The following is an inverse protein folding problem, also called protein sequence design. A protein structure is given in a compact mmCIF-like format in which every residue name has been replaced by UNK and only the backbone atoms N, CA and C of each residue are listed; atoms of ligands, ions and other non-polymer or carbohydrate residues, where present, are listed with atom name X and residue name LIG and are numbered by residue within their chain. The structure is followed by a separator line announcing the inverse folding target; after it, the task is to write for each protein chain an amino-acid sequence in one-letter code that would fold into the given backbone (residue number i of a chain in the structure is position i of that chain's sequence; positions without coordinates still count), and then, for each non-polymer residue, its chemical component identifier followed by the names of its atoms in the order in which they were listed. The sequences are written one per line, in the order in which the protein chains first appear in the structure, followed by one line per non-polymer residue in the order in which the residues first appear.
data_IF_689730747314
#
_entry.id   IF_689730747314
#
_cell.length_a   1.000
_cell.length_b   1.000
_cell.length_c   1.000
_cell.angle_alpha   90.00
_cell.angle_beta   90.00
_cell.angle_gamma   90.00
#
_symmetry.space_group_name_H-M   'P 1'
#
loop_
_entity.id
_entity.type
_entity.pdbx_description
1 polymer ?
#
# COMPACT_ATOMS: atom_id res chain seq x y z
N UNK A 1 -12.42 -11.01 1.30
CA UNK A 1 -12.54 -12.61 1.35
C UNK A 1 -11.10 -13.23 1.27
N UNK A 2 -11.10 -14.60 1.91
CA UNK A 2 -9.51 -14.88 1.83
C UNK A 2 -9.02 -15.59 0.99
N UNK A 3 -8.04 -15.17 0.08
CA UNK A 3 -7.19 -15.83 -0.81
C UNK A 3 -7.08 -17.58 -0.67
N UNK A 4 -7.67 -18.42 -1.27
CA UNK A 4 -7.50 -19.84 -1.19
C UNK A 4 -6.02 -20.59 -1.23
N UNK A 5 -4.98 -19.36 -2.09
CA UNK A 5 -3.98 -20.19 -2.43
C UNK A 5 -2.68 -19.10 -1.61
N UNK A 6 -3.39 -18.45 -0.58
CA UNK A 6 -2.44 -17.51 0.61
C UNK A 6 -1.96 -18.47 1.66
N UNK A 7 -0.89 -19.03 1.96
CA UNK A 7 -0.46 -20.05 3.22
C UNK A 7 -1.29 -19.75 4.01
N UNK A 8 -1.11 -18.38 4.45
CA UNK A 8 -1.91 -17.59 5.90
C UNK A 8 -3.21 -17.17 5.93
N UNK A 9 -3.93 -17.86 4.56
CA UNK A 9 -5.27 -17.63 4.61
C UNK A 9 -6.00 -18.72 4.69
N UNK A 10 -5.20 -20.02 4.67
CA UNK A 10 -5.59 -21.58 4.84
C UNK A 10 -6.97 -21.66 5.94
N UNK A 11 -6.26 -21.13 6.91
CA UNK A 11 -7.33 -21.18 8.25
C UNK A 11 -8.33 -20.41 8.36
N UNK A 12 -8.11 -19.50 7.06
CA UNK A 12 -9.80 -18.71 6.99
C UNK A 12 -10.42 -19.11 6.26
N UNK A 13 -11.64 -19.91 5.97
CA UNK A 13 -12.39 -20.07 5.02
C UNK A 13 -13.40 -18.41 4.74
N UNK A 14 -12.98 -18.02 4.13
CA UNK A 14 -14.35 -16.53 3.02
C UNK A 14 -15.35 -17.49 2.53
N UNK A 15 -15.94 -16.76 2.58
CA UNK A 15 -17.45 -16.95 1.52
C UNK A 15 -17.93 -15.57 0.82
N UNK A 16 -19.13 -15.87 -0.33
CA UNK A 16 -19.76 -14.53 -0.43
C UNK A 16 -20.45 -13.67 0.52
N UNK A 17 -20.76 -14.40 1.40
CA UNK A 17 -21.31 -13.45 2.25
C UNK A 17 -20.68 -12.60 3.21
N UNK A 18 -19.60 -12.58 2.92
CA UNK A 18 -18.11 -12.08 3.52
C UNK A 18 -18.81 -10.70 3.65
N UNK A 19 -19.08 -10.05 2.51
CA UNK A 19 -18.76 -8.86 1.99
C UNK A 19 -20.36 -8.43 2.55
N UNK A 20 -21.67 -8.69 2.82
CA UNK A 20 -22.65 -8.28 3.69
C UNK A 20 -21.95 -8.33 5.27
N UNK A 21 -22.17 -9.44 5.43
CA UNK A 21 -21.20 -9.92 6.91
C UNK A 21 -19.97 -8.54 7.34
N UNK A 22 -19.40 -8.44 6.77
CA UNK A 22 -18.73 -7.03 6.99
C UNK A 22 -19.19 -5.68 7.49
N UNK A 23 -20.28 -5.95 6.30
CA UNK A 23 -21.17 -4.18 6.49
C UNK A 23 -21.86 -4.28 7.88
N UNK A 24 -22.59 -5.55 7.99
CA UNK A 24 -23.48 -5.60 9.06
C UNK A 24 -22.72 -5.59 10.56
N UNK A 25 -21.66 -6.12 10.67
CA UNK A 25 -20.78 -5.87 12.03
C UNK A 25 -19.88 -4.81 11.98
N UNK A 26 -19.90 -3.56 11.06
CA UNK A 26 -19.48 -2.37 11.06
C UNK A 26 -20.78 -2.00 11.81
N UNK A 27 -21.60 -1.67 11.42
CA UNK A 27 -23.29 -1.20 11.45
C UNK A 27 -23.90 -1.72 12.93
N UNK A 28 -23.76 -3.06 13.53
CA UNK A 28 -23.78 -3.25 15.07
C UNK A 28 -22.81 -2.68 15.56
N UNK A 29 -21.67 -2.67 15.27
CA UNK A 29 -20.59 -2.00 16.36
C UNK A 29 -21.05 -0.36 16.55
N UNK A 30 -21.38 0.41 15.21
CA UNK A 30 -22.22 1.92 15.69
C UNK A 30 -22.77 1.98 16.47
N UNK A 31 -24.21 0.90 16.17
CA UNK A 31 -25.67 1.25 16.50
C UNK A 31 -25.45 0.69 18.45
N UNK A 32 -24.25 -0.16 18.79
CA UNK A 32 -23.32 -0.36 20.14
C UNK A 32 -23.09 0.74 20.93
N UNK A 33 -22.53 1.59 20.17
CA UNK A 33 -21.58 2.56 20.91
C UNK A 33 -22.82 3.69 20.89
N UNK A 34 -23.49 3.85 20.03
CA UNK A 34 -24.83 5.05 20.29
C UNK A 34 -25.77 4.23 21.31
N UNK A 35 -25.75 3.30 21.58
CA UNK A 35 -26.89 2.49 22.74
C UNK A 35 -26.39 2.32 24.19
N UNK A 36 -24.80 2.54 24.19
CA UNK A 36 -23.50 2.89 25.33
C UNK A 36 -23.35 4.36 25.88
N UNK A 37 -24.09 5.02 25.06
CA UNK A 37 -24.11 6.56 25.14
C UNK A 37 -22.91 6.99 24.79
N UNK A 38 -21.90 6.03 24.16
CA UNK A 38 -20.64 6.57 23.43
C UNK A 38 -20.25 6.81 21.97
N UNK A 39 -21.24 7.61 21.49
CA UNK A 39 -21.91 8.16 19.79
C UNK A 39 -20.31 8.96 19.26
N UNK A 40 -19.27 9.54 20.68
CA UNK A 40 -18.23 10.16 20.14
C UNK A 40 -17.14 9.27 19.77
N UNK A 41 -17.32 7.64 20.06
CA UNK A 41 -15.88 7.08 19.84
C UNK A 41 -15.78 6.98 18.37
N UNK A 42 -14.84 7.12 17.78
CA UNK A 42 -14.47 6.65 16.20
C UNK A 42 -14.36 4.91 15.75
N UNK A 43 -15.28 4.86 14.78
CA UNK A 43 -14.61 3.92 14.30
C UNK A 43 -14.14 3.59 12.91
N UNK A 44 -12.85 3.06 12.96
CA UNK A 44 -12.38 3.12 11.46
C UNK A 44 -11.76 2.13 10.92
N UNK A 45 -11.50 1.69 9.88
CA UNK A 45 -11.03 0.89 9.17
C UNK A 45 -9.89 1.26 8.05
N UNK A 46 -9.14 -0.13 8.25
CA UNK A 46 -7.63 0.36 7.07
C UNK A 46 -8.39 -0.66 6.25
N UNK A 47 -7.87 0.05 4.73
CA UNK A 47 -8.59 -0.58 3.75
C UNK A 47 -6.99 -0.71 3.08
N UNK A 48 -7.31 -1.44 1.61
CA UNK A 48 -6.37 -1.65 0.34
C UNK A 48 -6.46 -0.78 -0.55
N UNK A 49 -5.14 -0.60 -1.32
CA UNK A 49 -5.81 0.46 -2.54
C UNK A 49 -5.74 -0.27 -3.74
N UNK A 50 -5.68 -1.97 -3.32
CA UNK A 50 -5.99 -3.08 -5.02
C UNK A 50 -7.50 -2.66 -4.84
N UNK A 51 -7.56 -1.61 -6.05
CA UNK A 51 -8.82 -1.80 -6.73
C UNK A 51 -9.81 -3.24 -7.05
N UNK A 52 -9.24 -4.67 -7.27
CA UNK A 52 -9.42 -5.64 -7.46
C UNK A 52 -9.98 -6.05 -6.10
N UNK A 53 -9.46 -6.21 -4.91
CA UNK A 53 -9.69 -6.62 -4.01
C UNK A 53 -10.76 -5.85 -3.26
N UNK A 54 -10.68 -3.98 -3.64
CA UNK A 54 -11.89 -3.68 -2.89
C UNK A 54 -12.90 -4.38 -3.49
N UNK A 55 -13.24 -4.49 -5.13
CA UNK A 55 -14.00 -4.70 -6.06
C UNK A 55 -14.31 -6.31 -5.19
N UNK A 56 -13.88 -6.92 -4.85
CA UNK A 56 -14.40 -8.36 -4.51
C UNK A 56 -14.72 -8.29 -3.65
N UNK A 57 -14.01 -7.12 -2.26
CA UNK A 57 -14.76 -7.12 -1.04
C UNK A 57 -16.19 -6.25 -0.73
N UNK A 58 -16.29 -5.93 0.62
CA UNK A 58 -17.67 -4.85 0.87
C UNK A 58 -17.53 -3.91 0.01
N UNK A 59 -18.34 -3.46 -0.74
CA UNK A 59 -18.66 -2.08 -1.28
C UNK A 59 -18.45 -1.19 -0.56
N UNK A 60 -17.25 0.41 -0.67
CA UNK A 60 -16.95 0.59 0.33
C UNK A 60 -18.27 1.81 0.95
N UNK A 61 -18.86 2.08 -0.41
CA UNK A 61 -20.13 2.99 -0.04
C UNK A 61 -21.55 2.26 0.55
N UNK A 62 -21.25 1.44 1.08
CA UNK A 62 -21.92 0.27 1.53
C UNK A 62 -21.94 0.33 3.51
N UNK A 63 -20.35 1.00 3.75
CA UNK A 63 -20.04 0.52 5.08
C UNK A 63 -20.03 2.11 5.61
N UNK A 64 -19.59 3.05 4.63
CA UNK A 64 -18.93 4.16 4.98
C UNK A 64 -19.68 4.97 6.29
N UNK A 65 -21.29 4.90 5.92
CA UNK A 65 -21.73 5.71 6.90
C UNK A 65 -21.75 5.27 8.59
N UNK A 66 -20.91 4.03 8.21
CA UNK A 66 -20.92 3.18 10.04
C UNK A 66 -19.34 3.27 10.47
N UNK A 67 -18.80 4.34 9.58
CA UNK A 67 -16.95 4.63 9.92
C UNK A 67 -16.98 5.97 9.94
N UNK A 68 -16.22 6.59 10.76
CA UNK A 68 -15.90 8.04 10.35
C UNK A 68 -14.43 7.97 9.68
N UNK A 69 -13.68 7.16 9.71
CA UNK A 69 -12.54 7.23 8.58
C UNK A 69 -12.22 5.98 7.61
N UNK A 70 -12.18 5.96 6.78
CA UNK A 70 -11.20 5.04 5.86
C UNK A 70 -10.19 4.98 6.12
N UNK A 71 -9.26 4.08 6.42
CA UNK A 71 -6.86 4.30 6.65
C UNK A 71 -6.94 3.62 4.78
N UNK A 72 -6.65 4.23 3.81
CA UNK A 72 -5.92 3.59 2.67
C UNK A 72 -4.91 3.42 2.94
N UNK A 73 -4.38 1.76 2.54
CA UNK A 73 -2.78 1.74 2.89
C UNK A 73 -2.11 1.45 1.74
N UNK A 74 -1.63 3.18 1.26
CA UNK A 74 -1.43 2.93 -0.06
C UNK A 74 0.13 3.25 0.24
N UNK A 75 0.40 2.15 0.40
CA UNK A 75 1.92 1.54 0.74
C UNK A 75 2.32 -0.20 0.24
N UNK A 76 3.65 -0.30 0.14
CA UNK A 76 3.54 -1.76 0.06
C UNK A 76 3.26 -2.34 -1.68
N UNK A 77 3.15 -1.18 -2.44
CA UNK A 77 2.59 -1.71 -3.91
C UNK A 77 3.75 -2.22 -4.52
N UNK A 78 5.01 -2.52 -4.47
CA UNK A 78 5.82 -2.77 -5.17
C UNK A 78 7.01 -3.30 -4.24
N UNK A 79 8.07 -4.17 -4.73
CA UNK A 79 9.19 -4.88 -3.46
C UNK A 79 10.05 -5.57 -4.04
N UNK A 80 10.69 -6.23 -3.29
CA UNK A 80 12.08 -7.37 -3.69
C UNK A 80 11.29 -8.64 -3.87
N UNK A 81 9.86 -8.80 -4.14
CA UNK A 81 8.59 -9.79 -4.83
C UNK A 81 8.99 -9.89 -6.15
N UNK A 82 9.48 -8.81 -7.04
CA UNK A 82 9.79 -8.95 -8.35
C UNK A 82 10.86 -8.46 -8.97
N UNK A 83 11.12 -8.43 -9.95
CA UNK A 83 11.90 -8.64 -11.05
C UNK A 83 12.36 -6.85 -11.50
N UNK A 84 11.84 -6.37 -11.29
CA UNK A 84 11.83 -4.45 -11.97
C UNK A 84 11.79 -3.86 -10.47
N UNK A 85 12.47 -2.71 -10.42
CA UNK A 85 12.22 -1.77 -9.36
C UNK A 85 10.92 -0.85 -9.78
N UNK A 86 10.44 -0.32 -8.70
CA UNK A 86 9.14 0.26 -8.71
C UNK A 86 9.27 0.55 -7.36
N UNK A 87 7.96 2.05 -7.53
CA UNK A 87 8.04 3.22 -6.26
C UNK A 87 6.77 2.35 -5.46
N UNK A 88 6.66 1.97 -4.36
CA UNK A 88 5.75 1.45 -3.19
C UNK A 88 5.08 1.90 -2.86
N UNK A 89 4.97 3.53 -2.80
CA UNK A 89 4.40 4.48 -2.15
C UNK A 89 4.27 5.53 -3.00
N UNK A 90 3.84 5.40 -4.57
CA UNK A 90 3.82 6.09 -5.29
C UNK A 90 2.68 7.05 -5.09
N UNK A 91 3.38 8.38 -4.65
CA UNK A 91 1.92 9.61 -4.93
C UNK A 91 0.90 9.77 -6.16
N UNK A 92 1.16 9.68 -7.68
CA UNK A 92 1.12 9.97 -8.80
C UNK A 92 0.90 9.00 -9.56
N UNK A 93 -0.07 8.47 -10.57
CA UNK A 93 0.16 7.62 -11.63
C UNK A 93 1.40 8.15 -12.22
N UNK A 94 2.40 7.12 -13.06
CA UNK A 94 3.57 7.65 -13.64
C UNK A 94 3.36 6.73 -15.19
N UNK A 95 2.90 7.50 -16.01
CA UNK A 95 3.25 6.65 -17.34
C UNK A 95 4.15 5.78 -17.67
N UNK A 96 5.38 5.75 -17.43
CA UNK A 96 6.55 4.98 -17.34
C UNK A 96 6.54 3.46 -16.34
N UNK A 97 5.67 3.58 -15.66
CA UNK A 97 5.30 3.00 -14.87
C UNK A 97 5.21 1.11 -16.09
N UNK A 98 6.61 0.09 -14.80
CA UNK A 98 6.73 -1.14 -15.74
C UNK A 98 5.95 -2.46 -15.30
N UNK A 99 4.57 -1.41 -14.39
CA UNK A 99 3.91 -2.98 -13.83
C UNK A 99 3.47 -3.60 -14.84
N UNK A 100 2.82 -5.09 -14.89
CA UNK A 100 2.49 -6.00 -16.54
C UNK A 100 1.05 -5.28 -16.16
N UNK A 101 -0.04 -4.88 -15.36
CA UNK A 101 -1.12 -4.33 -15.60
C UNK A 101 -1.15 -3.51 -15.35
N UNK A 102 -2.70 -2.95 -15.82
CA UNK A 102 -3.76 -1.70 -15.68
C UNK A 102 -4.04 -1.59 -14.21
N UNK A 103 -4.48 -2.93 -13.46
CA UNK A 103 -4.62 -2.67 -12.08
C UNK A 103 -3.18 -2.07 -11.32
N UNK A 104 -2.36 -2.67 -11.30
CA UNK A 104 -1.29 -2.38 -10.67
C UNK A 104 -0.47 -1.22 -10.53
N UNK A 105 -0.67 -0.93 -11.98
CA UNK A 105 -0.12 0.45 -12.50
C UNK A 105 -1.11 1.99 -11.75
N UNK A 106 -1.89 1.42 -11.11
CA UNK A 106 -2.73 2.14 -10.06
C UNK A 106 -2.51 2.03 -8.67
N UNK A 107 -1.18 1.58 -8.51
CA UNK A 107 -1.17 1.53 -7.11
C UNK A 107 -0.35 2.71 -6.90
N UNK A 108 -1.49 3.43 -6.84
CA UNK A 108 -0.49 4.81 -6.12
C UNK A 108 -2.05 5.53 -5.17
N UNK A 109 -1.52 6.36 -4.15
CA UNK A 109 -2.24 7.26 -3.64
C UNK A 109 -3.49 8.12 -4.09
N UNK A 110 -3.19 8.73 -5.10
CA UNK A 110 -4.47 9.18 -5.89
C UNK A 110 -5.03 8.66 -6.58
N UNK A 111 -4.87 7.56 -7.23
CA UNK A 111 -6.41 6.36 -8.23
C UNK A 111 -6.60 5.79 -7.12
N UNK A 112 -5.93 5.35 -5.71
CA UNK A 112 -6.62 4.79 -4.33
C UNK A 112 -7.77 5.87 -4.38
N UNK A 113 -7.49 6.79 -3.98
CA UNK A 113 -8.49 7.90 -3.34
C UNK A 113 -9.72 8.30 -4.28
N UNK A 114 -8.78 8.35 -5.36
CA UNK A 114 -10.23 8.42 -6.71
C UNK A 114 -11.08 7.52 -6.69
N UNK A 115 -10.28 6.02 -6.39
CA UNK A 115 -11.53 5.01 -6.78
C UNK A 115 -12.21 4.70 -5.66
N UNK A 116 -12.18 5.12 -4.36
CA UNK A 116 -12.52 5.38 -3.25
C UNK A 116 -13.89 6.16 -3.13
N UNK A 117 -13.05 7.54 -3.83
CA UNK A 117 -14.37 8.56 -3.81
C UNK A 117 -15.47 8.32 -5.09
N UNK A 118 -15.13 7.83 -6.30
CA UNK A 118 -15.69 6.86 -7.55
C UNK A 118 -16.99 6.26 -6.65
N UNK A 119 -16.71 5.06 -5.79
CA UNK A 119 -17.72 4.33 -5.27
C UNK A 119 -18.82 5.35 -4.59
N UNK A 120 -18.51 6.20 -4.48
CA UNK A 120 -19.61 6.96 -3.53
C UNK A 120 -18.74 7.56 -1.97
N UNK A 121 -17.65 7.33 -1.81
CA UNK A 121 -17.32 7.84 -0.06
C UNK A 121 -16.93 9.00 0.33
N UNK A 122 -17.39 10.00 0.93
CA UNK A 122 -17.09 11.50 0.98
C UNK A 122 -15.23 11.34 1.31
N UNK A 123 -14.83 12.18 0.65
CA UNK A 123 -13.38 12.44 0.43
C UNK A 123 -13.11 12.91 1.67
N UNK A 124 -13.60 14.05 2.64
CA UNK A 124 -13.36 13.77 3.93
C UNK A 124 -13.42 13.14 5.01
N UNK A 125 -13.59 11.37 4.19
CA UNK A 125 -13.95 10.02 5.27
C UNK A 125 -12.40 9.13 5.19
N UNK A 126 -11.41 9.88 3.82
CA UNK A 126 -10.55 8.68 3.31
C UNK A 126 -9.43 9.74 3.97
N UNK A 127 -8.10 9.12 4.40
CA UNK A 127 -6.91 9.38 4.87
C UNK A 127 -6.09 8.14 4.02
N UNK A 128 -4.87 9.02 3.74
CA UNK A 128 -3.97 8.86 2.72
C UNK A 128 -2.90 7.88 3.99
N UNK A 129 -2.72 6.33 3.78
CA UNK A 129 -1.33 6.22 4.46
C UNK A 129 -0.10 6.88 4.30
N UNK A 130 1.00 6.59 4.55
CA UNK A 130 2.64 7.51 4.35
C UNK A 130 3.28 6.24 5.44
N UNK A 131 4.16 5.75 4.79
CA UNK A 131 4.70 4.70 4.99
C UNK A 131 6.07 5.45 5.65
N UNK A 132 6.78 4.92 6.87
CA UNK A 132 8.13 5.51 7.69
C UNK A 132 9.09 4.47 7.27
N UNK A 133 9.33 3.47 6.22
CA UNK A 133 9.83 2.82 6.06
C UNK A 133 10.08 2.70 4.37
N UNK A 134 11.21 1.82 3.95
CA UNK A 134 11.58 2.05 2.20
C UNK A 134 11.15 0.07 2.29
N UNK A 135 10.89 -0.53 1.56
CA UNK A 135 11.01 -1.28 0.49
C UNK A 135 12.67 -0.92 -0.76
N UNK A 136 13.11 -2.01 -0.78
CA UNK A 136 14.44 -2.34 -1.67
C UNK A 136 14.65 -3.62 -2.47
N UNK A 137 15.45 -3.20 -3.56
CA UNK A 137 15.84 -4.26 -4.25
C UNK A 137 17.36 -4.30 -4.18
N UNK A 138 18.12 -5.31 -4.54
CA UNK A 138 19.57 -5.65 -4.57
C UNK A 138 20.10 -5.75 -6.22
N UNK A 139 21.08 -5.40 -6.33
CA UNK A 139 21.71 -5.54 -7.93
C UNK A 139 20.72 -5.19 -8.85
N UNK A 140 20.76 -4.28 -8.49
CA UNK A 140 19.64 -3.10 -9.85
C UNK A 140 20.30 -2.44 -10.65
N UNK A 141 20.30 -2.68 -11.63
CA UNK A 141 21.33 -1.69 -13.31
C UNK A 141 20.87 -0.49 -12.94
N UNK A 142 21.63 -0.03 -13.42
CA UNK A 142 21.87 1.78 -13.33
C UNK A 142 20.90 1.96 -14.39
N UNK A 143 20.57 1.58 -15.34
CA UNK A 143 19.12 2.43 -17.09
C UNK A 143 20.23 3.27 -17.20
N UNK A 144 19.47 3.87 -18.36
CA UNK A 144 19.74 4.65 -19.30
C UNK A 144 20.30 6.05 -18.18
N UNK A 145 19.38 6.27 -17.58
CA UNK A 145 19.44 7.40 -16.53
C UNK A 145 20.30 7.57 -15.41
N UNK A 146 21.23 6.17 -14.97
CA UNK A 146 21.94 5.84 -14.30
C UNK A 146 21.55 5.82 -12.40
N UNK A 147 20.28 5.75 -12.26
CA UNK A 147 19.36 6.00 -11.49
C UNK A 147 18.58 4.71 -11.06
N UNK A 148 18.10 3.98 -11.46
CA UNK A 148 17.99 2.47 -10.93
C UNK A 148 16.51 2.74 -11.21
N UNK A 149 15.51 3.23 -11.22
CA UNK A 149 14.64 3.64 -11.41
C UNK A 149 13.88 2.49 -13.09
N UNK A 150 13.18 1.97 -11.96
CA UNK A 150 12.25 0.91 -13.19
C UNK A 150 13.19 0.02 -14.09
N UNK A 151 14.39 -0.49 -13.47
CA UNK A 151 15.28 -1.20 -13.68
C UNK A 151 15.16 -2.47 -13.23
N UNK A 152 16.11 -3.72 -14.08
CA UNK A 152 16.12 -5.10 -13.57
C UNK A 152 16.67 -4.97 -12.26
N UNK A 153 16.60 -6.04 -11.30
CA UNK A 153 17.00 -6.00 -10.02
C UNK A 153 17.21 -7.69 -10.03
N UNK A 154 18.62 -8.28 -9.67
CA UNK A 154 19.00 -9.59 -10.21
C UNK A 154 18.76 -9.91 -8.38
N UNK A 155 18.84 -9.29 -7.26
CA UNK A 155 18.98 -9.71 -6.00
C UNK A 155 17.84 -9.33 -4.91
N UNK A 156 18.43 -9.01 -3.95
CA UNK A 156 17.03 -8.73 -2.46
C UNK A 156 18.04 -7.83 -1.91
N UNK A 157 17.72 -6.66 -1.20
CA UNK A 157 18.41 -5.96 -0.56
C UNK A 157 17.85 -6.57 0.73
N UNK A 158 19.06 -6.65 1.63
CA UNK A 158 18.48 -7.29 3.23
C UNK A 158 18.33 -5.31 3.78
N UNK A 159 17.51 -5.40 4.20
CA UNK A 159 16.47 -4.51 4.81
C UNK A 159 17.02 -4.21 6.59
N UNK A 160 17.18 -3.04 6.78
CA UNK A 160 17.69 -3.46 8.54
C UNK A 160 16.50 -4.18 9.46
N UNK A 161 15.11 -4.63 8.85
CA UNK A 161 14.39 -4.65 9.68
C UNK A 161 14.23 -6.45 8.81
N UNK A 162 14.61 -6.70 8.20
CA UNK A 162 14.52 -8.29 7.25
C UNK A 162 15.46 -9.13 8.55
N UNK A 163 15.10 -10.34 7.98
CA UNK A 163 15.94 -11.52 8.32
C UNK A 163 16.75 -11.53 7.35
N UNK A 164 17.85 -12.19 7.51
CA UNK A 164 18.84 -12.15 6.24
C UNK A 164 18.18 -13.60 5.36
N UNK A 165 17.48 -14.30 6.24
CA UNK A 165 16.98 -15.61 5.28
C UNK A 165 15.40 -15.50 4.68
N UNK A 166 15.40 -14.03 4.45
CA UNK A 166 13.89 -13.79 4.04
C UNK A 166 14.16 -12.26 3.50
N UNK A 167 15.06 -11.69 2.65
CA UNK A 167 15.10 -10.41 2.43
C UNK A 167 14.04 -9.77 1.80
N UNK A 168 13.57 -8.54 2.03
CA UNK A 168 12.14 -7.63 1.63
C UNK A 168 12.54 -6.60 1.24
N UNK A 169 14.19 -5.63 2.00
CA UNK A 169 14.27 -4.53 1.53
C UNK A 169 13.65 -3.55 2.51
N UNK A 170 12.64 -3.61 3.71
CA UNK A 170 12.03 -3.33 4.72
C UNK A 170 13.36 -2.35 5.80
N UNK A 171 13.52 -1.31 5.63
CA UNK A 171 14.61 0.01 6.32
C UNK A 171 13.79 0.93 6.68
N UNK A 172 13.77 1.54 8.12
CA UNK A 172 12.72 2.17 8.57
C UNK A 172 13.52 3.55 8.51
N UNK A 173 12.42 4.77 8.38
CA UNK A 173 13.06 6.01 8.33
C UNK A 173 14.44 6.29 8.72
N UNK A 174 14.72 6.57 10.18
CA UNK A 174 16.00 6.56 10.92
C UNK A 174 17.36 6.24 10.58
N UNK A 175 17.04 4.85 9.83
CA UNK A 175 18.18 4.18 8.65
C UNK A 175 18.16 4.65 7.36
N UNK A 176 17.49 4.70 7.36
CA UNK A 176 16.86 5.70 5.29
C UNK A 176 18.31 7.22 5.30
N UNK A 177 17.72 7.79 6.38
CA UNK A 177 18.55 9.13 6.99
C UNK A 177 20.00 8.65 6.76
N UNK A 178 20.67 8.09 7.60
CA UNK A 178 22.05 7.80 7.30
C UNK A 178 22.46 7.30 5.68
N UNK A 179 21.27 6.33 4.78
CA UNK A 179 21.72 6.36 4.03
C UNK A 179 22.06 7.65 3.49
N UNK A 180 20.99 8.76 3.04
CA UNK A 180 20.98 10.20 2.21
C UNK A 180 22.50 10.69 2.62
N UNK A 181 23.12 10.75 3.39
CA UNK A 181 24.10 10.80 3.95
C UNK A 181 25.68 10.11 3.84
N UNK A 182 25.46 8.97 3.31
CA UNK A 182 26.33 8.13 2.63
C UNK A 182 27.22 8.14 1.23
N UNK A 183 28.11 8.51 1.31
CA UNK A 183 28.51 9.06 0.00
C UNK A 183 28.55 7.53 -1.31
N UNK A 184 28.31 6.79 -0.89
CA UNK A 184 27.77 5.42 -2.04
C UNK A 184 26.45 5.56 -2.36
N UNK A 185 25.61 6.82 -1.79
CA UNK A 185 24.09 6.18 -2.20
C UNK A 185 23.77 8.29 -2.73
N UNK A 186 23.13 7.66 -3.89
CA UNK A 186 22.66 9.09 -4.12
C UNK A 186 20.95 9.56 -4.04
N UNK A 187 20.29 10.38 -3.38
CA UNK A 187 19.27 10.64 -3.12
C UNK A 187 18.58 11.35 -4.92
N UNK A 188 18.09 10.87 -5.27
CA UNK A 188 16.61 10.92 -6.44
C UNK A 188 15.44 11.14 -5.88
N UNK A 189 14.95 12.20 -6.70
CA UNK A 189 13.17 12.70 -6.45
C UNK A 189 12.65 12.32 -7.58
N UNK A 190 11.71 11.37 -8.27
CA UNK A 190 10.86 11.02 -9.40
C UNK A 190 9.73 12.10 -9.07
N UNK A 191 9.55 13.39 -9.89
CA UNK A 191 8.71 14.37 -9.79
C UNK A 191 7.42 13.83 -10.45
N UNK A 192 7.17 12.88 -11.06
CA UNK A 192 6.47 12.48 -12.12
C UNK A 192 5.21 11.34 -10.88
N UNK A 193 5.31 10.69 -9.98
CA UNK A 193 5.17 10.17 -8.95
C UNK A 193 5.12 10.53 -7.49
N UNK A 194 5.64 11.81 -7.37
CA UNK A 194 6.20 12.46 -6.06
C UNK A 194 6.61 12.23 -4.83
N UNK A 195 7.57 11.01 -5.39
CA UNK A 195 8.44 10.55 -4.41
C UNK A 195 10.03 10.18 -4.51
N UNK A 196 10.62 10.32 -3.36
CA UNK A 196 11.94 10.69 -3.24
C UNK A 196 12.39 8.93 -3.19
N UNK A 197 13.95 8.68 -3.89
CA UNK A 197 14.33 7.23 -3.79
C UNK A 197 16.04 7.54 -3.34
N UNK A 198 16.57 6.40 -3.00
CA UNK A 198 17.79 6.06 -2.96
C UNK A 198 18.15 5.33 -4.14
N UNK A 199 19.68 5.55 -4.75
CA UNK A 199 20.32 4.04 -5.25
C UNK A 199 21.60 4.71 -5.43
N UNK A 200 22.71 2.76 -5.12
CA UNK A 200 23.81 2.60 -5.19
C UNK A 200 24.24 2.23 -6.16
N UNK A 201 25.20 2.49 -6.89
CA UNK A 201 25.77 1.71 -7.92
C UNK A 201 26.70 0.68 -7.65
#
# INVERSE_FOLDING_TARGET
AADPNDEADRGCPGGPEDKQNYTLMLKEMREAFDAAGMSNKLITVAATMNQNTIAQGANPNDYDEYVDFINIMTYDAHGAFESITNHHAAIYPNPNDPAPTAIEKQFNAYDAAMYYANCGVPRNKLIIGSPWYSRGWGQVEAGPNGDGLFQNAHGKYVGKWDAPSSPGGQTPWFEIKKLENDPNWTKYFDETSGVPYLYSN
#
